data_IF_888552405983
#
_entry.id   IF_888552405983
#
_cell.length_a   1.000
_cell.length_b   1.000
_cell.length_c   1.000
_cell.angle_alpha   90.00
_cell.angle_beta   90.00
_cell.angle_gamma   90.00
#
_symmetry.space_group_name_H-M   'P 1'
#
loop_
_entity.id
_entity.type
_entity.pdbx_description
1 polymer ?
#
# COMPACT_ATOMS: atom_id res chain seq x y z
N UNK A 1 21.09 1.33 21.02
CA UNK A 1 19.66 2.17 21.07
C UNK A 1 18.52 1.76 20.81
N UNK A 2 18.06 0.84 19.97
CA UNK A 2 16.88 0.23 19.87
C UNK A 2 16.62 -0.39 20.56
N UNK A 3 16.89 -1.59 21.27
CA UNK A 3 16.88 -2.64 22.44
C UNK A 3 16.54 -1.62 23.83
N UNK A 4 16.65 -0.05 23.91
CA UNK A 4 16.63 0.25 24.87
C UNK A 4 15.23 1.42 24.70
N UNK A 5 14.95 1.54 23.35
CA UNK A 5 13.65 2.10 22.33
C UNK A 5 12.84 1.25 22.86
N UNK A 6 13.18 -0.37 22.89
CA UNK A 6 11.95 -1.31 22.92
C UNK A 6 11.53 -1.62 24.16
N UNK A 7 12.46 -1.50 25.65
CA UNK A 7 11.88 -1.78 26.63
C UNK A 7 11.31 -0.21 27.24
N UNK A 8 11.75 0.83 26.68
CA UNK A 8 11.12 1.51 27.48
C UNK A 8 9.36 2.01 26.64
N UNK A 9 9.29 1.30 25.20
CA UNK A 9 7.83 1.24 24.57
C UNK A 9 6.91 -0.04 25.61
N UNK A 10 7.69 -0.72 26.08
CA UNK A 10 6.78 -2.40 26.59
C UNK A 10 6.59 -1.53 28.09
N UNK A 11 7.51 -1.07 27.92
CA UNK A 11 7.14 -0.45 30.18
C UNK A 11 6.53 0.89 30.15
N UNK A 12 5.63 0.91 28.61
CA UNK A 12 5.06 2.10 28.84
C UNK A 12 5.47 4.07 29.38
N UNK A 13 7.06 3.73 29.56
CA UNK A 13 8.05 5.05 29.62
C UNK A 13 7.27 6.12 27.80
N UNK A 14 7.58 5.14 26.88
CA UNK A 14 7.14 5.83 25.49
C UNK A 14 5.77 5.61 24.90
N UNK A 15 5.07 6.42 24.07
CA UNK A 15 4.14 5.92 23.11
C UNK A 15 4.66 6.45 22.19
N UNK A 16 4.04 5.69 21.49
CA UNK A 16 4.29 4.89 20.08
C UNK A 16 3.66 6.99 19.10
N UNK A 17 4.66 7.54 19.01
CA UNK A 17 4.55 8.98 18.09
C UNK A 17 5.06 8.98 16.57
N UNK A 18 5.07 9.57 16.03
CA UNK A 18 5.54 9.83 14.48
C UNK A 18 7.14 9.47 14.19
N UNK A 19 7.67 10.01 15.10
CA UNK A 19 9.56 9.47 15.37
C UNK A 19 10.00 8.01 15.37
N UNK A 20 8.94 7.53 16.78
CA UNK A 20 9.45 6.43 17.70
C UNK A 20 9.08 5.54 16.00
N UNK A 21 7.59 5.83 15.79
CA UNK A 21 7.39 4.54 14.97
C UNK A 21 8.30 4.61 13.49
N UNK A 22 8.65 5.72 13.02
CA UNK A 22 9.69 5.96 12.01
C UNK A 22 11.20 5.67 11.84
N UNK A 23 11.31 5.17 13.58
CA UNK A 23 13.01 4.69 13.71
C UNK A 23 12.70 3.34 13.85
N UNK A 24 11.21 2.45 14.50
CA UNK A 24 11.15 1.10 13.82
C UNK A 24 10.79 0.63 12.73
N UNK A 25 10.64 1.73 11.41
CA UNK A 25 10.43 0.90 10.02
C UNK A 25 11.63 1.22 9.64
N UNK A 26 12.34 1.82 9.77
CA UNK A 26 13.74 1.91 9.53
C UNK A 26 14.71 0.27 9.75
N UNK A 27 14.27 0.14 11.26
CA UNK A 27 15.26 -0.76 11.54
C UNK A 27 14.48 -2.36 10.75
N UNK A 28 13.72 -2.05 10.13
CA UNK A 28 13.49 -3.47 9.23
C UNK A 28 14.13 -3.63 8.04
N UNK A 29 15.08 -2.45 7.49
CA UNK A 29 15.95 -2.40 6.64
C UNK A 29 17.47 -1.99 6.60
N UNK A 30 17.68 -2.00 8.24
CA UNK A 30 18.83 -1.89 8.48
C UNK A 30 20.07 -2.82 8.22
N UNK A 31 20.99 -2.81 7.96
CA UNK A 31 21.91 -3.33 7.56
C UNK A 31 22.04 -4.61 8.10
N UNK A 32 22.57 -4.67 9.61
CA UNK A 32 22.49 -5.63 10.24
C UNK A 32 21.10 -6.76 10.79
N UNK A 33 21.23 -7.87 10.03
CA UNK A 33 20.15 -8.79 10.29
C UNK A 33 19.88 -9.05 11.71
N UNK A 34 20.28 -8.83 12.79
CA UNK A 34 20.11 -8.87 13.92
C UNK A 34 19.23 -7.37 14.18
N UNK A 35 19.17 -6.27 14.24
CA UNK A 35 18.89 -5.45 14.05
C UNK A 35 17.25 -5.76 12.89
N UNK A 36 17.23 -5.98 11.98
CA UNK A 36 15.95 -6.25 11.33
C UNK A 36 15.24 -7.13 11.96
N UNK A 37 15.47 -8.21 12.55
CA UNK A 37 14.87 -9.59 13.50
C UNK A 37 14.23 -8.93 14.70
N UNK A 38 15.11 -7.84 15.63
CA UNK A 38 14.81 -7.30 15.93
C UNK A 38 13.46 -6.50 15.59
N UNK A 39 13.74 -5.31 15.40
CA UNK A 39 12.72 -4.23 14.74
C UNK A 39 11.42 -5.26 14.09
N UNK A 40 11.11 -6.24 13.61
CA UNK A 40 10.41 -7.10 13.11
C UNK A 40 9.38 -7.89 14.70
N UNK A 41 10.22 -8.32 15.29
CA UNK A 41 9.78 -9.07 16.79
C UNK A 41 9.38 -7.69 17.33
N UNK A 42 9.31 -6.58 17.51
CA UNK A 42 8.82 -5.61 18.23
C UNK A 42 8.01 -4.77 17.75
N UNK A 43 7.97 -4.78 16.18
CA UNK A 43 6.68 -3.93 15.78
C UNK A 43 5.15 -5.23 15.50
N UNK A 44 5.85 -6.34 15.36
CA UNK A 44 4.95 -7.47 15.65
C UNK A 44 4.27 -7.79 17.33
N UNK A 45 4.86 -7.95 18.24
CA UNK A 45 4.47 -7.70 19.71
C UNK A 45 3.98 -6.50 19.99
N UNK A 46 4.10 -5.18 19.27
CA UNK A 46 3.87 -3.95 20.16
C UNK A 46 2.80 -3.48 19.56
N UNK A 47 2.96 -3.89 17.87
CA UNK A 47 1.03 -3.21 17.02
C UNK A 47 0.46 -3.91 17.38
N UNK A 48 0.43 -5.74 17.74
CA UNK A 48 -0.71 -6.08 18.20
C UNK A 48 -1.72 -5.96 19.49
N UNK A 49 -0.71 -5.59 20.36
CA UNK A 49 -1.33 -5.17 21.70
C UNK A 49 -2.02 -3.98 21.82
N UNK A 50 -1.25 -2.66 21.51
CA UNK A 50 -1.02 -1.73 22.18
C UNK A 50 -1.37 -0.43 21.46
N UNK A 51 -1.04 -1.23 20.21
CA UNK A 51 -1.27 0.17 18.84
C UNK A 51 -1.74 -0.29 17.46
N UNK A 52 -2.18 -1.35 17.39
CA UNK A 52 -3.05 -2.03 16.29
C UNK A 52 -3.08 -0.95 15.08
N UNK A 53 -3.63 0.29 15.50
CA UNK A 53 -4.08 1.11 14.40
C UNK A 53 -3.04 2.05 13.78
N UNK A 54 -1.81 1.72 14.45
CA UNK A 54 -0.66 2.82 13.84
C UNK A 54 -0.34 2.23 12.32
N UNK A 55 -0.55 1.34 11.89
CA UNK A 55 0.32 0.70 10.10
C UNK A 55 -0.85 1.08 9.67
N UNK A 56 -2.31 1.11 9.76
CA UNK A 56 -3.28 2.10 8.92
C UNK A 56 -3.14 3.52 9.20
N UNK A 57 -3.65 3.97 10.22
CA UNK A 57 -3.48 4.97 10.37
C UNK A 57 -2.13 6.53 9.73
N UNK A 58 -0.86 5.77 9.60
CA UNK A 58 0.20 6.29 9.34
C UNK A 58 0.59 5.78 8.23
N UNK A 59 -0.09 4.90 7.41
CA UNK A 59 0.53 4.05 6.21
C UNK A 59 0.52 5.25 4.71
N UNK A 60 -0.48 6.27 4.40
CA UNK A 60 -0.29 7.02 3.58
C UNK A 60 1.01 8.25 3.91
N UNK A 61 0.91 8.66 4.54
CA UNK A 61 1.81 9.55 5.70
C UNK A 61 3.54 8.85 5.53
N UNK A 62 3.13 7.76 5.71
CA UNK A 62 4.83 7.07 5.75
C UNK A 62 4.77 6.54 4.03
N UNK A 63 4.17 6.54 3.14
CA UNK A 63 4.33 6.54 1.75
C UNK A 63 5.05 7.63 1.29
N UNK A 64 4.38 8.95 1.57
CA UNK A 64 5.24 10.19 1.09
C UNK A 64 6.05 10.48 1.94
N UNK A 65 6.66 9.81 3.50
CA UNK A 65 7.65 10.15 4.12
C UNK A 65 9.09 9.59 3.36
N UNK A 66 8.59 8.10 3.12
CA UNK A 66 9.40 7.36 2.45
C UNK A 66 10.47 7.80 1.52
N UNK A 67 9.62 8.66 0.26
CA UNK A 67 9.48 9.33 -1.25
C UNK A 67 10.23 10.95 -0.91
N UNK A 68 10.34 11.45 0.77
CA UNK A 68 11.21 12.54 0.58
C UNK A 68 9.78 13.33 0.57
N UNK A 69 8.57 13.61 0.54
CA UNK A 69 7.80 14.19 0.31
C UNK A 69 6.98 14.48 1.94
N UNK A 70 6.58 16.14 2.22
CA UNK A 70 6.44 16.51 3.57
C UNK A 70 5.36 16.96 3.21
N UNK A 71 4.23 16.59 2.06
CA UNK A 71 3.20 17.51 1.59
C UNK A 71 2.28 16.33 1.40
N UNK A 72 1.35 15.67 2.94
CA UNK A 72 0.29 15.27 2.34
C UNK A 72 -0.58 16.57 3.31
N UNK A 73 -0.67 17.71 2.70
CA UNK A 73 -1.78 18.95 3.66
C UNK A 73 -3.06 18.15 3.55
N UNK A 74 -3.92 17.72 2.71
CA UNK A 74 -5.07 17.75 2.65
C UNK A 74 -5.83 15.96 4.20
N UNK A 75 -4.85 15.83 4.94
CA UNK A 75 -5.25 14.65 5.88
C UNK A 75 -4.87 15.70 7.18
N UNK A 76 -6.11 15.80 7.63
CA UNK A 76 -6.25 17.16 8.83
C UNK A 76 -5.24 16.43 9.69
N UNK A 77 -4.20 17.11 9.40
CA UNK A 77 -2.63 16.51 10.61
C UNK A 77 -2.39 18.34 11.31
N UNK A 78 -2.19 18.00 12.58
CA UNK A 78 -1.54 18.72 13.31
C UNK A 78 0.01 19.11 12.69
N UNK A 79 0.68 20.60 12.95
CA UNK A 79 1.78 20.78 12.52
C UNK A 79 3.17 20.03 13.28
N UNK A 80 2.72 19.04 14.59
CA UNK A 80 3.54 18.19 15.08
C UNK A 80 3.90 16.91 14.30
N UNK A 81 2.96 16.73 13.62
CA UNK A 81 2.96 15.22 12.33
C UNK A 81 3.58 16.14 11.84
N UNK A 82 3.91 16.78 11.05
CA UNK A 82 4.79 17.21 10.01
C UNK A 82 6.24 17.66 10.25
N UNK A 83 6.51 17.97 11.53
CA UNK A 83 8.21 17.89 12.55
C UNK A 83 8.91 16.78 12.50
N UNK A 84 8.04 15.74 12.87
CA UNK A 84 8.34 14.16 13.55
C UNK A 84 8.86 13.41 12.06
N UNK A 85 8.33 14.06 10.69
CA UNK A 85 8.79 13.33 9.47
C UNK A 85 10.58 13.46 9.36
N UNK A 86 10.98 14.46 9.90
CA UNK A 86 11.78 15.18 9.17
C UNK A 86 13.54 14.77 9.43
N UNK A 87 13.29 13.70 9.82
CA UNK A 87 15.11 13.36 10.22
C UNK A 87 16.02 12.49 10.11
N UNK A 88 15.20 11.09 9.32
CA UNK A 88 16.06 10.17 9.03
C UNK A 88 15.26 9.24 7.92
N UNK A 89 14.00 9.26 8.15
CA UNK A 89 12.86 8.13 6.96
C UNK A 89 12.88 8.86 5.75
N UNK A 90 13.97 9.72 5.43
CA UNK A 90 14.22 10.55 3.69
C UNK A 90 15.44 9.66 3.78
N UNK A 91 16.17 8.90 4.31
CA UNK A 91 17.29 8.25 3.85
C UNK A 91 17.08 7.29 2.44
N UNK A 92 15.80 6.88 2.62
CA UNK A 92 15.25 6.09 2.20
C UNK A 92 14.67 6.17 0.57
N UNK A 93 14.64 7.80 0.43
CA UNK A 93 14.17 8.59 -0.58
C UNK A 93 14.72 8.44 -2.04
N UNK A 94 14.55 8.41 -3.20
CA UNK A 94 14.94 8.63 -4.13
C UNK A 94 14.58 7.62 -5.27
N UNK A 95 15.60 7.84 -6.13
CA UNK A 95 14.84 6.35 -7.50
C UNK A 95 16.22 5.47 -7.47
N UNK A 96 16.97 5.18 -6.51
CA UNK A 96 17.60 4.43 -6.00
C UNK A 96 17.11 2.74 -6.06
N UNK A 97 17.60 1.92 -6.44
CA UNK A 97 16.94 0.72 -6.31
C UNK A 97 17.01 -0.16 -5.32
N UNK A 98 18.20 0.02 -4.58
CA UNK A 98 18.16 -0.39 -3.49
C UNK A 98 16.96 0.33 -1.86
N UNK A 99 17.12 1.76 -2.23
CA UNK A 99 15.96 2.25 -1.76
C UNK A 99 14.71 2.30 -2.11
N UNK A 100 14.52 2.11 -3.05
CA UNK A 100 13.05 1.50 -3.65
C UNK A 100 12.44 -0.15 -2.97
N UNK A 101 13.68 -1.20 -3.02
CA UNK A 101 13.81 -2.39 -2.59
C UNK A 101 13.29 -2.20 -0.54
N UNK A 102 13.93 -1.20 -0.43
CA UNK A 102 13.73 -1.13 0.99
C UNK A 102 12.42 -0.50 1.62
N UNK A 103 12.24 0.88 0.71
CA UNK A 103 10.71 1.01 0.93
C UNK A 103 9.67 -0.26 0.42
N UNK A 104 9.79 -0.78 -0.28
CA UNK A 104 8.90 -1.91 -0.27
C UNK A 104 8.69 -2.59 0.56
N UNK A 105 10.31 -3.09 1.41
CA UNK A 105 10.00 -4.41 2.18
C UNK A 105 9.19 -3.42 3.77
N UNK A 106 9.57 -2.17 4.15
CA UNK A 106 8.41 -1.52 4.73
C UNK A 106 7.25 -1.26 4.62
N UNK A 107 6.66 -1.15 3.47
CA UNK A 107 4.80 -0.80 2.97
C UNK A 107 4.67 -2.61 3.02
N UNK A 108 5.00 -3.71 2.66
CA UNK A 108 4.64 -5.14 3.05
C UNK A 108 4.62 -5.46 4.67
N UNK A 109 5.21 -5.13 5.33
CA UNK A 109 5.38 -5.56 6.69
C UNK A 109 4.38 -4.98 6.97
N UNK A 110 3.89 -3.09 7.11
CA UNK A 110 2.82 -2.43 7.46
C UNK A 110 1.58 -2.97 7.02
N UNK A 111 1.40 -3.69 5.86
CA UNK A 111 0.38 -4.09 5.25
C UNK A 111 0.11 -5.67 5.73
N UNK A 112 0.73 -6.61 6.40
CA UNK A 112 0.92 -7.70 6.99
C UNK A 112 -0.36 -7.47 8.32
N UNK A 113 0.36 -6.74 9.08
CA UNK A 113 -0.32 -6.41 10.29
C UNK A 113 -2.01 -5.38 10.45
N UNK A 114 -2.38 -5.49 8.83
CA UNK A 114 -4.02 -4.90 8.95
C UNK A 114 -4.40 -5.74 8.64
N UNK A 115 -5.64 -5.55 9.27
CA UNK A 115 -7.25 -6.60 8.79
C UNK A 115 -7.35 -6.05 7.54
N UNK A 116 -8.49 -7.30 6.69
CA UNK A 116 -8.96 -6.97 5.38
C UNK A 116 -9.89 -5.78 5.39
N UNK A 117 -10.48 -5.00 6.33
CA UNK A 117 -11.28 -4.03 6.19
C UNK A 117 -10.14 -2.43 6.31
N UNK A 118 -9.31 -2.68 6.77
CA UNK A 118 -7.95 -1.63 7.06
C UNK A 118 -7.38 -1.96 5.68
N UNK A 119 -6.86 -2.54 4.81
CA UNK A 119 -6.24 -2.75 4.00
C UNK A 119 -7.08 -2.30 2.56
N UNK A 120 -8.40 -2.41 2.29
CA UNK A 120 -10.01 -2.09 1.79
C UNK A 120 -9.69 -0.58 1.87
N UNK A 121 -9.57 -0.07 3.15
CA UNK A 121 -9.73 1.42 3.55
C UNK A 121 -8.37 1.76 2.66
N UNK A 122 -7.17 1.38 2.96
CA UNK A 122 -5.88 2.12 2.76
C UNK A 122 -6.10 2.04 1.06
N UNK A 123 -6.03 1.04 0.35
CA UNK A 123 -6.20 0.99 -0.84
C UNK A 123 -6.89 2.33 -1.53
N UNK A 124 -8.37 2.22 -0.85
CA UNK A 124 -8.87 3.33 -0.99
C UNK A 124 -8.08 4.87 -1.38
N UNK A 125 -8.02 4.82 -0.34
CA UNK A 125 -6.87 6.23 0.23
C UNK A 125 -5.95 6.32 -0.57
N UNK A 126 -5.20 5.73 -1.19
CA UNK A 126 -4.22 5.42 -1.74
C UNK A 126 -4.60 5.40 -3.73
N UNK A 127 -5.80 5.67 -3.79
CA UNK A 127 -6.60 5.80 -4.89
C UNK A 127 -7.02 7.42 -5.18
N UNK A 128 -7.59 7.70 -4.07
CA UNK A 128 -7.71 9.10 -3.81
C UNK A 128 -6.86 10.01 -3.84
N UNK A 129 -6.16 9.93 -2.68
CA UNK A 129 -5.07 10.57 -1.94
C UNK A 129 -3.69 10.58 -2.89
N UNK A 130 -3.25 9.38 -3.64
CA UNK A 130 -1.60 9.25 -4.29
C UNK A 130 -2.44 9.45 -6.13
N UNK A 131 -3.19 8.47 -6.13
CA UNK A 131 -3.16 8.11 -7.75
C UNK A 131 -4.19 9.34 -8.17
N UNK A 132 -4.99 9.60 -7.94
CA UNK A 132 -5.95 10.82 -8.31
C UNK A 132 -5.33 12.45 -7.77
N UNK A 133 -4.56 12.32 -6.80
CA UNK A 133 -3.76 13.59 -6.78
C UNK A 133 -2.74 14.19 -7.94
N UNK A 134 -2.10 12.87 -8.71
CA UNK A 134 -1.47 12.98 -9.99
C UNK A 134 -2.84 13.46 -11.12
N UNK A 135 -3.52 12.55 -11.62
CA UNK A 135 -4.78 12.67 -12.17
C UNK A 135 -5.06 14.14 -12.20
N UNK A 136 -6.19 14.63 -11.45
CA UNK A 136 -6.19 15.53 -10.53
C UNK A 136 -5.07 17.20 -10.81
N UNK A 137 -3.57 16.91 -11.20
CA UNK A 137 -2.78 17.77 -11.30
C UNK A 137 -2.27 19.00 -9.74
N UNK A 138 -2.88 18.08 -8.46
CA UNK A 138 -2.53 18.42 -7.34
C UNK A 138 -0.50 17.80 -6.79
N UNK A 139 -0.37 16.95 -7.42
CA UNK A 139 1.04 16.14 -7.69
C UNK A 139 1.53 16.40 -9.00
N UNK A 140 2.64 16.57 -8.45
CA UNK A 140 3.73 16.51 -10.12
C UNK A 140 4.05 15.46 -10.87
N UNK A 141 4.30 14.68 -11.64
CA UNK A 141 5.15 13.62 -12.49
C UNK A 141 6.32 13.69 -12.37
N UNK A 142 6.86 14.78 -12.23
CA UNK A 142 8.66 15.29 -12.47
C UNK A 142 9.44 14.99 -11.27
N UNK A 143 8.78 15.39 -9.92
CA UNK A 143 9.22 16.03 -8.73
C UNK A 143 8.45 14.65 -7.41
N UNK A 144 7.79 13.92 -7.67
CA UNK A 144 6.98 13.41 -7.05
C UNK A 144 6.83 11.84 -7.99
N UNK A 145 7.08 11.13 -9.28
CA UNK A 145 6.87 10.36 -9.55
C UNK A 145 7.28 8.83 -8.87
N UNK A 146 7.90 8.79 -7.58
CA UNK A 146 9.04 7.62 -6.64
C UNK A 146 7.61 6.93 -5.90
N UNK A 147 6.47 8.33 -5.84
CA UNK A 147 5.11 8.29 -5.11
C UNK A 147 3.87 7.73 -5.68
N UNK A 148 3.99 7.96 -6.58
CA UNK A 148 3.34 7.21 -7.89
C UNK A 148 3.53 5.96 -8.14
N UNK A 149 4.80 5.17 -8.40
CA UNK A 149 5.44 3.91 -8.60
C UNK A 149 5.42 3.17 -7.54
N UNK A 150 5.67 4.02 -6.39
CA UNK A 150 5.42 3.00 -5.00
C UNK A 150 3.62 2.80 -4.57
N UNK A 151 2.86 3.71 -5.49
CA UNK A 151 1.67 3.50 -4.49
C UNK A 151 0.65 2.43 -5.62
N UNK A 152 1.32 2.55 -6.68
CA UNK A 152 0.82 1.50 -8.04
C UNK A 152 1.11 0.04 -7.47
N UNK A 153 2.26 0.24 -7.17
CA UNK A 153 3.55 -1.12 -6.95
C UNK A 153 2.61 -2.18 -5.64
N UNK A 154 2.12 -0.59 -4.45
CA UNK A 154 1.92 -0.99 -3.39
C UNK A 154 0.18 -1.91 -3.56
N UNK A 155 -0.33 -1.40 -4.22
CA UNK A 155 -1.66 -1.14 -4.89
C UNK A 155 -1.99 -2.64 -5.67
N UNK A 156 -0.88 -2.94 -6.89
CA UNK A 156 -0.38 -4.34 -6.87
C UNK A 156 -0.15 -5.47 -6.07
N UNK A 157 0.24 -5.44 -5.06
CA UNK A 157 1.08 -6.27 -3.98
C UNK A 157 0.00 -7.55 -3.17
N UNK A 158 0.59 -8.77 -3.30
CA UNK A 158 -0.45 -9.28 -2.84
C UNK A 158 -1.06 -9.43 -1.17
N UNK A 159 0.13 -8.45 -1.06
CA UNK A 159 -0.25 -7.91 1.03
C UNK A 159 -1.25 -7.16 0.81
N UNK A 160 -1.98 -5.89 -0.16
CA UNK A 160 -3.02 -4.94 0.09
C UNK A 160 -4.09 -5.58 -0.40
N UNK A 161 -4.14 -7.09 -1.32
CA UNK A 161 -5.40 -7.50 -1.47
C UNK A 161 -6.00 -8.20 0.12
N UNK A 162 -7.04 -8.06 0.06
CA UNK A 162 -8.04 -8.23 1.39
C UNK A 162 -8.02 -9.54 1.14
N UNK A 163 -7.32 -10.80 1.41
CA UNK A 163 -7.55 -12.10 1.66
C UNK A 163 -8.65 -12.36 2.63
N UNK A 164 -9.61 -12.71 2.20
CA UNK A 164 -11.19 -13.17 3.24
C UNK A 164 -10.63 -14.70 3.12
N UNK A 165 -9.32 -14.92 4.56
CA UNK A 165 -9.06 -16.18 4.59
C UNK A 165 -10.12 -16.80 5.21
N UNK A 166 -11.19 -17.55 4.59
CA UNK A 166 -12.22 -18.38 5.86
C UNK A 166 -11.43 -19.15 6.04
N UNK A 167 -11.35 -18.56 7.81
CA UNK A 167 -10.47 -19.71 8.65
C UNK A 167 -11.08 -21.13 8.26
N UNK A 168 -10.52 -22.24 8.69
CA UNK A 168 -10.60 -23.45 8.36
C UNK A 168 -11.69 -24.03 9.45
N UNK A 169 -12.51 -24.74 8.69
CA UNK A 169 -13.56 -25.62 9.34
C UNK A 169 -13.16 -26.32 10.79
N UNK A 170 -13.32 -25.49 11.74
CA UNK A 170 -13.94 -26.36 12.83
C UNK A 170 -15.25 -25.86 13.50
N UNK A 171 -16.05 -26.79 13.68
CA UNK A 171 -17.52 -26.98 13.30
C UNK A 171 -18.71 -26.25 14.51
N UNK A 172 -18.01 -25.54 15.50
CA UNK A 172 -18.46 -25.12 17.39
C UNK A 172 -18.54 -23.90 17.06
N UNK A 173 -18.48 -22.98 15.46
CA UNK A 173 -18.70 -21.55 15.50
C UNK A 173 -19.61 -20.72 14.56
N UNK A 174 -20.88 -21.91 14.14
CA UNK A 174 -21.17 -21.78 12.70
C UNK A 174 -22.06 -20.05 12.64
N UNK A 175 -22.08 -19.40 14.02
CA UNK A 175 -22.87 -18.18 13.43
C UNK A 175 -22.16 -17.02 13.40
N UNK A 176 -20.81 -16.94 14.15
CA UNK A 176 -19.36 -16.20 14.03
C UNK A 176 -18.43 -16.64 12.50
N UNK A 177 -19.22 -18.00 11.86
CA UNK A 177 -18.64 -18.51 10.36
C UNK A 177 -19.55 -17.66 9.70
N UNK A 178 -20.91 -18.02 9.68
CA UNK A 178 -21.69 -16.87 9.04
C UNK A 178 -21.40 -15.79 8.79
N UNK A 179 -21.17 -14.94 9.98
CA UNK A 179 -21.30 -13.45 10.00
C UNK A 179 -19.51 -13.20 9.19
N UNK A 180 -18.89 -14.01 9.35
CA UNK A 180 -17.11 -13.51 8.92
C UNK A 180 -16.98 -13.90 7.24
N UNK A 181 -18.33 -14.81 6.57
CA UNK A 181 -18.22 -15.34 5.19
C UNK A 181 -19.45 -14.29 4.57
N UNK A 182 -20.52 -13.50 5.27
CA UNK A 182 -21.22 -12.35 5.01
C UNK A 182 -20.48 -11.21 4.79
N UNK A 183 -19.53 -11.05 6.15
CA UNK A 183 -18.47 -9.89 6.02
C UNK A 183 -17.91 -9.70 4.44
N UNK A 184 -17.06 -11.12 4.45
CA UNK A 184 -16.08 -11.63 3.30
C UNK A 184 -16.78 -11.05 2.01
N UNK A 185 -18.31 -11.64 1.74
CA UNK A 185 -18.88 -11.67 0.75
C UNK A 185 -19.03 -9.98 0.23
N UNK A 186 -19.20 -8.98 1.38
CA UNK A 186 -19.56 -7.74 1.64
C UNK A 186 -18.30 -6.75 0.95
N UNK A 187 -17.60 -7.31 1.27
CA UNK A 187 -16.46 -6.41 1.04
C UNK A 187 -15.47 -7.41 -0.06
N UNK A 188 -15.68 -8.47 -0.64
CA UNK A 188 -15.39 -8.62 -2.50
C UNK A 188 -16.90 -7.63 -3.14
N UNK A 189 -17.60 -7.69 -2.50
CA UNK A 189 -18.99 -6.62 -3.26
C UNK A 189 -18.16 -5.19 -3.37
N UNK A 190 -18.24 -4.76 -2.41
CA UNK A 190 -17.52 -3.22 -2.45
C UNK A 190 -15.88 -3.18 -3.62
N UNK A 191 -15.12 -4.34 -3.00
CA UNK A 191 -14.03 -4.07 -3.81
C UNK A 191 -14.18 -4.37 -5.23
N UNK A 192 -15.50 -4.89 -6.02
CA UNK A 192 -15.61 -5.16 -7.60
C UNK A 192 -15.99 -3.36 -7.72
N UNK A 193 -17.03 -2.61 -7.01
CA UNK A 193 -17.94 -1.77 -6.84
C UNK A 193 -16.74 -0.85 -7.46
N UNK A 194 -15.84 -0.68 -6.23
CA UNK A 194 -14.46 0.29 -6.32
C UNK A 194 -13.65 0.16 -7.38
N UNK A 195 -13.16 -0.79 -7.85
CA UNK A 195 -12.39 -1.69 -9.11
C UNK A 195 -13.13 -0.89 -9.94
N UNK A 196 -14.36 -0.83 -10.75
CA UNK A 196 -15.13 -0.35 -11.92
C UNK A 196 -15.51 1.21 -11.77
N UNK A 197 -15.61 1.84 -10.28
CA UNK A 197 -16.17 3.05 -10.04
C UNK A 197 -15.06 4.13 -9.84
N UNK A 198 -13.74 3.23 -9.35
CA UNK A 198 -12.58 4.08 -8.82
C UNK A 198 -10.88 3.93 -9.92
N UNK A 199 -10.98 2.71 -9.58
CA UNK A 199 -9.59 2.38 -10.12
C UNK A 199 -9.54 2.38 -11.36
N UNK A 200 -10.43 1.85 -12.49
CA UNK A 200 -10.33 1.81 -13.44
C UNK A 200 -10.24 3.28 -14.55
N UNK A 201 -11.31 4.10 -13.48
CA UNK A 201 -11.41 5.75 -14.54
C UNK A 201 -9.89 6.12 -14.58
N UNK A 202 -9.10 6.10 -12.74
CA UNK A 202 -7.67 6.67 -12.74
C UNK A 202 -6.84 5.73 -13.60
N UNK A 203 -7.12 4.07 -13.78
CA UNK A 203 -5.86 3.81 -14.95
C UNK A 203 -5.94 4.01 -16.54
N UNK A 204 -7.09 4.18 -17.01
CA UNK A 204 -7.37 4.62 -18.39
C UNK A 204 -7.19 6.22 -18.38
N UNK A 205 -6.97 6.98 -17.46
CA UNK A 205 -6.62 8.36 -17.72
C UNK A 205 -5.27 8.21 -17.30
N UNK A 206 -4.34 7.74 -16.18
CA UNK A 206 -2.82 7.76 -16.15
C UNK A 206 -2.08 7.23 -17.55
N UNK A 207 -2.90 6.37 -18.44
CA UNK A 207 -2.40 5.61 -19.11
C UNK A 207 -2.07 6.56 -20.20
N UNK A 208 -2.97 7.58 -20.64
CA UNK A 208 -3.34 8.60 -21.39
C UNK A 208 -2.46 9.40 -21.29
N UNK A 209 -2.30 9.91 -20.09
CA UNK A 209 -1.10 10.83 -19.00
C UNK A 209 0.23 10.19 -19.64
N UNK A 210 0.57 8.89 -19.21
CA UNK A 210 1.92 8.07 -19.61
C UNK A 210 2.35 8.25 -20.74
N UNK A 211 1.15 7.82 -22.05
CA UNK A 211 1.57 7.58 -23.41
C UNK A 211 1.89 8.89 -23.70
N UNK A 212 0.94 10.28 -23.15
CA UNK A 212 1.86 11.70 -24.32
C UNK A 212 3.07 11.79 -23.32
N UNK A 213 3.13 11.71 -22.21
CA UNK A 213 4.52 11.89 -21.48
C UNK A 213 5.62 11.31 -21.97
N UNK A 214 5.65 9.91 -22.60
CA UNK A 214 6.62 8.84 -22.69
C UNK A 214 7.05 8.62 -21.30
N UNK A 215 6.13 8.48 -20.55
CA UNK A 215 6.52 8.11 -18.84
C UNK A 215 7.48 6.83 -18.73
N UNK A 216 7.97 6.77 -18.22
CA UNK A 216 8.41 5.40 -17.50
C UNK A 216 7.90 4.38 -16.77
N UNK A 217 7.29 5.04 -16.23
CA UNK A 217 5.71 4.32 -15.18
C UNK A 217 5.03 3.27 -15.93
N UNK A 218 4.95 4.18 -17.25
CA UNK A 218 3.85 2.89 -18.25
C UNK A 218 3.75 0.94 -17.82
N UNK A 219 5.12 0.93 -17.89
CA UNK A 219 5.13 -0.53 -17.36
C UNK A 219 4.69 -0.97 -16.23
N UNK A 220 5.29 -0.06 -15.16
CA UNK A 220 4.32 -0.20 -13.93
C UNK A 220 2.68 -0.03 -13.98
N UNK A 221 2.26 0.89 -14.16
CA UNK A 221 1.02 1.16 -14.96
C UNK A 221 0.34 0.03 -15.29
N UNK A 222 0.82 -0.67 -16.16
CA UNK A 222 0.53 -2.08 -17.04
C UNK A 222 0.33 -3.27 -16.05
N UNK A 223 1.63 -3.62 -15.20
CA UNK A 223 1.50 -4.72 -14.39
C UNK A 223 0.51 -4.01 -12.94
N UNK A 224 -0.07 -3.14 -12.57
CA UNK A 224 -0.66 -2.80 -11.67
C UNK A 224 -2.27 -2.95 -12.70
N UNK A 225 -2.60 -2.93 -13.64
CA UNK A 225 -3.72 -2.75 -14.70
C UNK A 225 -3.89 -4.71 -14.77
N UNK A 226 -2.91 -5.00 -14.89
CA UNK A 226 -2.62 -6.85 -14.47
C UNK A 226 -3.11 -6.89 -13.57
N UNK A 227 -2.46 -6.50 -12.51
CA UNK A 227 -2.82 -7.07 -11.15
C UNK A 227 -4.24 -6.90 -10.38
N UNK A 228 -4.79 -5.84 -10.71
CA UNK A 228 -6.43 -5.47 -10.24
C UNK A 228 -7.52 -6.73 -11.39
N UNK A 229 -6.95 -6.41 -12.56
CA UNK A 229 -7.78 -7.14 -13.84
C UNK A 229 -7.70 -8.74 -13.01
N UNK A 230 -6.52 -9.40 -12.23
CA UNK A 230 -6.30 -10.74 -12.40
C UNK A 230 -7.55 -11.75 -12.62
N UNK A 231 -8.59 -11.02 -11.31
CA UNK A 231 -9.75 -12.40 -11.30
C UNK A 231 -10.97 -11.89 -11.65
N UNK A 232 -10.86 -11.07 -12.56
CA UNK A 232 -11.75 -10.44 -13.71
C UNK A 232 -11.77 -10.37 -14.74
N UNK A 233 -10.55 -11.61 -15.37
CA UNK A 233 -10.43 -11.97 -16.63
C UNK A 233 -11.15 -11.98 -17.46
N UNK A 234 -11.92 -12.66 -17.50
CA UNK A 234 -13.12 -13.08 -18.50
C UNK A 234 -14.27 -11.39 -18.62
N UNK A 235 -14.00 -10.81 -17.58
CA UNK A 235 -15.06 -9.61 -17.99
C UNK A 235 -13.97 -8.30 -18.07
N UNK A 236 -12.42 -8.30 -18.48
CA UNK A 236 -12.05 -7.10 -18.89
C UNK A 236 -12.16 -5.79 -19.66
N UNK A 237 -12.82 -7.18 -20.83
CA UNK A 237 -13.22 -6.25 -22.48
C UNK A 237 -15.22 -5.24 -22.07
N UNK A 238 -15.49 -5.78 -20.72
CA UNK A 238 -16.38 -5.49 -20.13
C UNK A 238 -16.14 -4.48 -19.20
N UNK A 239 -15.23 -4.31 -18.66
CA UNK A 239 -15.16 -3.75 -17.42
C UNK A 239 -14.00 -2.44 -18.06
N UNK A 240 -13.52 -2.46 -19.65
CA UNK A 240 -12.37 -1.77 -20.05
C UNK A 240 -13.57 -1.06 -21.59
N UNK A 241 -14.74 -1.06 -21.48
CA UNK A 241 -15.66 -0.81 -22.22
C UNK A 241 -14.82 1.06 -22.87
N UNK A 242 -14.55 1.41 -22.06
CA UNK A 242 -13.95 3.02 -22.34
C UNK A 242 -12.46 2.84 -23.14
N UNK A 243 -11.81 2.09 -23.01
CA UNK A 243 -10.48 1.56 -23.94
C UNK A 243 -10.54 0.18 -24.42
N UNK A 244 -10.69 -0.59 -25.61
CA UNK A 244 -10.82 -2.09 -26.21
C UNK A 244 -9.52 -1.84 -26.04
N UNK A 245 -8.23 -0.86 -26.84
CA UNK A 245 -6.99 -1.18 -27.14
C UNK A 245 -6.54 -1.21 -25.84
N UNK A 246 -6.31 -0.86 -25.19
CA UNK A 246 -5.59 -1.33 -23.33
C UNK A 246 -6.55 -2.61 -22.87
N UNK A 247 -7.69 -3.02 -23.27
CA UNK A 247 -8.39 -4.46 -22.16
C UNK A 247 -7.37 -5.15 -23.22
N UNK A 248 -7.10 -5.22 -24.48
CA UNK A 248 -6.47 -6.11 -25.46
C UNK A 248 -5.15 -6.40 -25.12
N UNK A 249 -4.54 -4.99 -24.83
CA UNK A 249 -3.30 -5.06 -24.22
C UNK A 249 -2.71 -5.88 -22.69
N UNK A 250 -4.11 -5.43 -21.62
CA UNK A 250 -3.87 -5.90 -20.45
C UNK A 250 -4.15 -7.79 -20.65
N UNK A 251 -5.08 -8.38 -21.90
CA UNK A 251 -5.11 -9.40 -21.83
C UNK A 251 -4.18 -10.20 -22.14
N UNK A 252 -3.25 -9.17 -23.33
CA UNK A 252 -2.08 -9.94 -24.10
C UNK A 252 -0.90 -10.09 -22.99
N UNK A 253 -0.51 -9.39 -22.23
CA UNK A 253 0.43 -9.00 -21.03
C UNK A 253 0.14 -10.27 -20.22
N UNK A 254 -1.07 -10.50 -19.42
CA UNK A 254 -1.50 -11.55 -18.54
C UNK A 254 -1.27 -12.85 -18.81
N UNK A 255 -0.94 -13.07 -20.42
CA UNK A 255 -1.19 -14.42 -21.58
C UNK A 255 0.51 -14.45 -21.28
N UNK A 256 1.59 -13.29 -21.50
CA UNK A 256 2.94 -13.38 -21.74
C UNK A 256 3.22 -13.85 -19.82
N UNK A 257 2.79 -12.82 -19.07
CA UNK A 257 3.28 -13.58 -17.33
C UNK A 257 2.87 -14.61 -16.75
N UNK A 258 2.11 -16.06 -17.86
CA UNK A 258 1.78 -17.08 -17.66
C UNK A 258 2.44 -18.05 -18.49
N UNK A 259 3.27 -18.01 -19.44
CA UNK A 259 3.77 -18.39 -20.10
C UNK A 259 5.86 -18.25 -19.87
N UNK A 260 6.01 -17.55 -18.88
CA UNK A 260 7.00 -16.95 -18.21
C UNK A 260 7.31 -18.05 -16.93
N UNK A 261 6.51 -18.52 -16.63
CA UNK A 261 6.40 -19.11 -15.21
C UNK A 261 6.26 -20.92 -15.46
#
# INVERSE_FOLDING_TARGET
>A
TLIVLASLLQQDFLKWRGPIFHCFLLSLVDESASVRSLGNFLLSTSLSHKASLLAYNFFVQTLFALNGHNGYANLSMSLESQALVATSIRDLAGSDEGNRQKRCVVYHHLLKRMTPEHKFQIAAKICEDCVGGFVEGKLCFDAQGEILRDSLLVLASREIKAEVSCAREDEEDGRRQALARAKGKLISAMMKKHLVGTIIPLVVELKQIFEKRRSPLLGILMGFACAVLREHREEVEEILVADHTFAREVLYEMQQEGRSR
#
